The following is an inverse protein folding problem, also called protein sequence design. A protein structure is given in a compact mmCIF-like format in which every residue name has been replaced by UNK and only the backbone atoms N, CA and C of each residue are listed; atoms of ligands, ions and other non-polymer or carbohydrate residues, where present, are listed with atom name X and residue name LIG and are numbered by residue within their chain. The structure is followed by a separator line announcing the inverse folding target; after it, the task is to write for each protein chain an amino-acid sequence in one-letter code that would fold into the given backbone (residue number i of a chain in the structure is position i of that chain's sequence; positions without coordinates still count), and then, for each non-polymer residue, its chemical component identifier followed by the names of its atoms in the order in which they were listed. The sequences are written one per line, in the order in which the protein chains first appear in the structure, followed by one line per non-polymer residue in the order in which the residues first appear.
data_IF_709284310072
#
_entry.id   IF_709284310072
#
_cell.length_a   1.000
_cell.length_b   1.000
_cell.length_c   1.000
_cell.angle_alpha   90.00
_cell.angle_beta   90.00
_cell.angle_gamma   90.00
#
_symmetry.space_group_name_H-M   'P 1'
#
loop_
_entity.id
_entity.type
_entity.pdbx_description
1 polymer ?
#
# COMPACT_ATOMS: atom_id res chain seq x y z
N UNK A 1 -10.12 -5.72 13.62
CA UNK A 1 -9.62 -6.45 12.82
C UNK A 1 -9.91 -5.61 11.37
N UNK A 2 -10.94 -5.85 10.62
CA UNK A 2 -11.21 -5.72 9.25
C UNK A 2 -10.40 -3.77 9.09
N UNK A 3 -11.54 -2.72 9.88
CA UNK A 3 -11.36 -1.24 10.42
C UNK A 3 -9.50 -0.61 10.09
N UNK A 4 -8.91 -1.51 10.80
CA UNK A 4 -7.27 -1.13 10.06
C UNK A 4 -6.92 -0.84 9.01
N UNK A 5 -7.06 -2.10 8.13
CA UNK A 5 -6.59 -1.94 6.58
C UNK A 5 -7.50 -0.44 6.02
N UNK A 6 -8.75 -0.52 6.25
CA UNK A 6 -9.49 0.42 5.36
C UNK A 6 -8.77 2.18 6.35
N UNK A 7 -8.62 2.05 7.57
CA UNK A 7 -8.52 3.29 7.83
C UNK A 7 -6.85 3.90 7.28
N UNK A 8 -5.93 3.14 7.16
CA UNK A 8 -4.25 2.72 6.51
C UNK A 8 -5.23 3.34 4.86
N UNK A 9 -5.66 2.93 4.45
CA UNK A 9 -6.11 3.58 2.96
C UNK A 9 -6.54 4.23 3.17
N UNK A 10 -7.45 4.94 3.98
CA UNK A 10 -7.93 6.64 3.93
C UNK A 10 -7.00 6.90 4.58
N UNK A 11 -5.98 6.72 5.43
CA UNK A 11 -5.13 7.86 5.61
C UNK A 11 -4.05 8.34 4.39
N UNK A 12 -3.49 7.29 3.76
CA UNK A 12 -2.73 6.95 2.54
C UNK A 12 -3.12 7.97 1.63
N UNK A 13 -5.14 8.37 1.10
CA UNK A 13 -5.34 8.71 0.20
C UNK A 13 -5.42 10.26 0.75
N UNK A 14 -5.51 10.68 1.98
CA UNK A 14 -5.66 12.00 2.74
C UNK A 14 -4.34 12.52 2.15
N UNK A 15 -3.31 11.69 2.69
CA UNK A 15 -2.20 12.20 2.23
C UNK A 15 -1.62 12.36 0.78
N UNK A 16 -2.35 11.88 -0.40
CA UNK A 16 -1.93 12.17 -1.45
C UNK A 16 -2.68 13.39 -1.86
N UNK A 17 -4.04 13.10 -1.73
CA UNK A 17 -4.81 14.13 -2.06
C UNK A 17 -5.14 15.66 -1.51
N UNK A 18 -4.17 15.56 -0.27
CA UNK A 18 -3.89 16.99 -0.06
C UNK A 18 -2.79 17.86 -0.22
N UNK A 19 -1.94 16.81 -1.64
CA UNK A 19 -0.63 17.59 -1.87
C UNK A 19 0.90 17.32 -0.81
N UNK A 20 0.61 16.40 -0.06
CA UNK A 20 1.71 16.91 0.88
C UNK A 20 3.17 16.03 0.31
N UNK A 21 2.49 15.14 -0.01
CA UNK A 21 4.13 14.44 -0.79
C UNK A 21 4.27 15.63 -2.14
N UNK A 22 3.84 16.10 -2.60
CA UNK A 22 4.10 17.29 -3.59
C UNK A 22 5.08 18.06 -2.78
N UNK A 23 4.56 18.79 -1.27
CA UNK A 23 5.09 19.65 -0.39
C UNK A 23 6.96 19.05 -0.03
N UNK A 24 6.46 17.76 0.07
CA UNK A 24 7.60 16.98 0.93
C UNK A 24 8.20 16.22 0.06
N UNK A 25 8.66 15.75 -0.69
CA UNK A 25 9.27 14.97 -1.96
C UNK A 25 9.79 14.06 -1.29
N UNK A 26 10.74 14.01 -0.71
CA UNK A 26 12.10 13.17 0.44
C UNK A 26 11.38 12.17 1.38
N UNK A 27 9.93 12.83 1.62
CA UNK A 27 9.00 11.63 2.98
C UNK A 27 9.16 10.78 2.52
N UNK A 28 9.47 9.53 3.47
CA UNK A 28 9.44 8.12 3.33
C UNK A 28 8.56 7.82 4.27
N UNK A 29 7.03 6.70 4.10
CA UNK A 29 6.15 6.69 4.90
C UNK A 29 5.89 5.45 4.54
N UNK A 30 5.80 4.24 5.88
CA UNK A 30 6.15 2.94 5.98
C UNK A 30 4.78 3.08 6.41
N UNK A 31 3.79 1.78 5.71
CA UNK A 31 2.37 1.70 5.70
C UNK A 31 2.15 0.29 6.38
N UNK A 32 1.45 0.26 7.64
CA UNK A 32 0.29 -0.90 8.05
C UNK A 32 -0.11 -1.78 7.26
N UNK A 33 -0.04 -2.77 7.25
CA UNK A 33 -0.84 -4.15 6.57
C UNK A 33 -0.68 -4.21 5.35
N UNK A 34 0.54 -3.69 4.68
CA UNK A 34 1.10 -3.60 3.38
C UNK A 34 0.25 -2.79 2.51
N UNK A 35 0.00 -1.30 2.92
CA UNK A 35 -0.72 -0.43 2.21
C UNK A 35 -2.62 -0.53 2.28
N UNK A 36 -2.77 -1.96 3.18
CA UNK A 36 -4.13 -1.91 3.59
C UNK A 36 -5.11 -2.77 1.99
N UNK A 37 -6.04 -1.41 1.53
CA UNK A 37 -6.92 -2.00 0.41
C UNK A 37 -6.30 -1.60 -0.74
N UNK A 38 -5.23 -0.60 -0.44
CA UNK A 38 -4.96 -0.13 -1.70
C UNK A 38 -4.03 -1.04 -2.67
N UNK A 39 -3.44 -1.97 -2.76
CA UNK A 39 -2.35 -2.22 -3.63
C UNK A 39 -4.12 -3.61 -4.49
N UNK A 40 -4.33 -3.81 -3.53
CA UNK A 40 -5.87 -4.50 -4.13
C UNK A 40 -6.56 -3.87 -5.00
N UNK A 41 -7.01 -2.97 -4.77
CA UNK A 41 -8.12 -2.21 -5.92
C UNK A 41 -6.75 -0.97 -6.67
N UNK A 42 -5.80 -0.97 -6.40
CA UNK A 42 -4.83 -0.23 -7.63
C UNK A 42 -5.58 0.26 -9.05
N UNK A 43 -5.73 -0.96 -9.83
CA UNK A 43 -6.72 -1.08 -11.48
C UNK A 43 -7.87 0.11 -10.76
N UNK A 44 -8.61 0.04 -9.66
CA UNK A 44 -9.87 0.68 -9.56
C UNK A 44 -9.34 2.37 -9.07
N UNK A 45 -8.52 2.53 -8.06
CA UNK A 45 -7.68 3.49 -8.03
C UNK A 45 -7.36 4.34 -9.18
N UNK A 46 -6.77 3.54 -10.09
CA UNK A 46 -6.19 4.41 -11.48
C UNK A 46 -6.96 4.79 -12.15
N UNK A 47 -7.82 3.72 -12.66
CA UNK A 47 -9.30 4.31 -13.34
C UNK A 47 -10.24 5.29 -12.67
N UNK A 48 -10.47 5.10 -11.74
CA UNK A 48 -11.33 6.03 -10.77
C UNK A 48 -11.39 7.81 -11.02
N UNK A 49 -10.07 7.91 -10.84
CA UNK A 49 -9.05 8.78 -10.34
C UNK A 49 -9.27 9.84 -11.75
N UNK A 50 -9.13 9.40 -13.00
CA UNK A 50 -9.31 9.56 -14.36
C UNK A 50 -10.50 10.12 -14.92
N UNK A 51 -11.51 9.58 -13.96
CA UNK A 51 -13.02 10.30 -14.49
C UNK A 51 -13.63 11.03 -13.28
N UNK A 52 -12.88 11.10 -12.11
CA UNK A 52 -13.15 12.10 -11.14
C UNK A 52 -13.59 13.10 -11.43
N UNK A 53 -14.59 14.01 -11.32
CA UNK A 53 -14.66 15.52 -11.40
C UNK A 53 -15.84 15.75 -12.81
N UNK A 54 -15.53 14.86 -13.65
CA UNK A 54 -16.98 14.47 -14.48
C UNK A 54 -18.25 14.13 -14.01
N UNK A 55 -18.31 13.52 -12.64
CA UNK A 55 -19.41 13.52 -11.92
C UNK A 55 -19.87 13.99 -10.81
N UNK A 56 -19.18 14.79 -10.58
CA UNK A 56 -19.10 15.36 -9.62
C UNK A 56 -19.26 17.27 -9.83
N UNK A 57 -19.47 17.95 -8.76
CA UNK A 57 -19.64 19.39 -8.89
C UNK A 57 -18.27 20.10 -9.30
N UNK A 58 -17.34 19.24 -9.54
CA UNK A 58 -15.78 19.72 -10.34
C UNK A 58 -14.66 20.37 -9.26
N UNK A 59 -15.62 20.21 -7.75
CA UNK A 59 -14.30 20.47 -6.57
C UNK A 59 -12.80 19.22 -7.10
N UNK A 60 -13.65 18.10 -6.93
CA UNK A 60 -12.22 16.77 -7.19
C UNK A 60 -11.14 16.95 -7.83
N UNK A 61 -12.15 17.67 -9.43
CA UNK A 61 -11.21 18.00 -10.37
C UNK A 61 -10.10 18.83 -10.09
N UNK A 62 -10.33 19.56 -9.41
CA UNK A 62 -9.19 20.83 -8.76
C UNK A 62 -8.16 20.76 -8.30
N UNK A 63 -8.44 18.86 -6.90
CA UNK A 63 -7.98 18.18 -6.21
C UNK A 63 -6.77 17.31 -7.10
N UNK A 64 -7.24 16.99 -8.20
CA UNK A 64 -6.03 16.74 -9.30
C UNK A 64 -5.41 17.35 -10.10
N UNK A 65 -6.16 18.53 -10.76
CA UNK A 65 -5.27 19.51 -11.31
C UNK A 65 -3.88 20.02 -10.40
N UNK A 66 -4.09 20.16 -8.83
CA UNK A 66 -3.17 20.39 -8.06
C UNK A 66 -2.10 19.61 -7.64
N UNK A 67 -2.06 18.51 -8.42
CA UNK A 67 -1.12 17.51 -7.87
C UNK A 67 -0.13 17.26 -9.29
N UNK A 68 1.09 17.29 -8.77
CA UNK A 68 2.03 17.56 -10.01
C UNK A 68 2.18 15.54 -11.19
N UNK A 69 1.86 14.66 -10.65
CA UNK A 69 1.48 13.20 -10.97
C UNK A 69 0.53 12.81 -11.16
N UNK A 70 0.39 11.75 -11.20
CA UNK A 70 -1.21 10.59 -11.30
C UNK A 70 -1.25 10.07 -9.98
N UNK A 71 -2.52 10.11 -9.21
CA UNK A 71 -2.74 9.61 -7.87
C UNK A 71 -1.70 8.39 -7.65
N UNK A 72 -2.04 7.51 -8.28
CA UNK A 72 -1.21 5.96 -8.07
C UNK A 72 0.21 6.20 -8.23
N UNK A 73 1.10 7.01 -8.72
CA UNK A 73 2.33 7.30 -8.39
C UNK A 73 2.78 7.72 -7.15
N UNK A 74 1.93 8.37 -6.25
CA UNK A 74 2.02 8.92 -5.10
C UNK A 74 1.87 7.88 -4.03
N UNK A 75 1.05 6.52 -4.42
CA UNK A 75 0.46 5.73 -3.88
C UNK A 75 1.66 4.78 -3.43
N UNK A 76 2.61 4.92 -4.47
CA UNK A 76 3.64 4.17 -5.43
C UNK A 76 5.10 4.74 -4.10
N UNK A 77 4.68 6.38 -4.01
CA UNK A 77 5.90 6.24 -2.73
C UNK A 77 5.99 5.59 -1.65
N UNK A 78 4.75 5.10 -1.00
CA UNK A 78 4.61 4.73 -0.04
C UNK A 78 5.87 3.59 -0.44
N UNK A 79 5.98 2.84 1.23
CA UNK A 79 6.53 1.49 1.72
C UNK A 79 5.33 1.04 1.98
N UNK A 80 5.28 -0.36 1.96
CA UNK A 80 4.84 -1.63 3.02
C UNK A 80 4.93 -2.04 3.58
N UNK A 81 4.74 -2.84 4.42
CA UNK A 81 5.25 -3.92 5.80
C UNK A 81 4.37 -5.34 5.38
N UNK A 82 4.83 -6.30 6.23
CA UNK A 82 4.96 -7.68 5.89
C UNK A 82 3.15 -8.42 7.20
N UNK A 83 3.09 -7.27 7.17
CA UNK A 83 1.96 -7.23 9.22
C UNK A 83 0.62 -7.81 7.91
N UNK A 84 0.51 -9.49 7.58
CA UNK A 84 -0.57 -9.21 6.70
C UNK A 84 -1.06 -10.94 6.98
N UNK A 85 -0.57 -11.55 8.53
CA UNK A 85 -1.53 -12.83 8.82
C UNK A 85 -0.77 -13.98 8.19
N UNK A 86 0.70 -13.92 7.82
CA UNK A 86 0.96 -14.97 7.15
C UNK A 86 0.49 -15.29 5.83
N UNK A 87 -0.02 -14.54 4.90
CA UNK A 87 -1.02 -14.73 3.89
C UNK A 87 -0.33 -14.43 2.84
N UNK A 88 0.82 -15.91 2.29
CA UNK A 88 1.80 -15.32 0.73
C UNK A 88 0.72 -14.34 -0.33
N UNK A 89 -0.32 -15.28 -0.26
CA UNK A 89 -1.28 -14.10 -1.74
C UNK A 89 -0.76 -12.59 -1.69
N UNK A 90 -1.61 -12.11 -0.05
CA UNK A 90 -1.88 -10.69 0.19
C UNK A 90 -0.14 -10.20 0.20
N UNK A 91 0.66 -10.98 0.59
CA UNK A 91 1.93 -10.31 0.40
C UNK A 91 2.51 -10.66 -1.54
N UNK A 92 1.81 -11.24 -1.82
CA UNK A 92 2.25 -11.20 -3.09
C UNK A 92 1.84 -9.79 -3.67
N UNK A 93 0.60 -9.57 -3.78
CA UNK A 93 -0.14 -8.18 -4.30
C UNK A 93 0.55 -7.26 -3.79
N UNK A 94 0.99 -7.21 -1.96
CA UNK A 94 2.09 -5.68 -1.90
C UNK A 94 2.89 -5.78 -3.19
N UNK A 95 3.84 -6.74 -2.99
CA UNK A 95 4.56 -7.07 -3.86
C UNK A 95 4.80 -6.54 -5.23
N UNK A 96 3.58 -6.95 -6.12
CA UNK A 96 3.71 -6.38 -7.13
C UNK A 96 3.13 -5.08 -7.53
N UNK A 97 2.41 -4.47 -6.16
CA UNK A 97 2.23 -3.19 -6.43
C UNK A 97 3.01 -2.09 -5.68
N UNK A 98 3.47 -2.28 -4.62
CA UNK A 98 5.29 -1.14 -3.94
C UNK A 98 6.88 -1.90 -4.70
N UNK A 99 6.58 -3.13 -5.51
CA UNK A 99 7.67 -3.63 -5.38
C UNK A 99 8.94 -4.01 -4.72
N UNK A 100 9.37 -5.37 -4.51
CA UNK A 100 10.51 -5.53 -3.12
C UNK A 100 11.21 -4.46 -2.63
N UNK A 101 11.54 -3.76 -3.22
CA UNK A 101 12.58 -2.68 -2.65
C UNK A 101 11.68 -1.60 -1.78
N UNK A 102 10.50 -1.82 -1.51
CA UNK A 102 9.61 -0.75 -0.87
C UNK A 102 8.70 -1.89 0.17
N UNK A 103 8.93 -3.02 -0.03
CA UNK A 103 7.91 -4.03 1.41
C UNK A 103 9.28 -4.20 1.90
N UNK A 104 8.81 -3.69 3.27
CA UNK A 104 9.73 -3.89 4.94
C UNK A 104 9.51 -5.03 5.94
N UNK A 105 10.05 -6.23 6.23
CA UNK A 105 9.69 -7.27 7.48
C UNK A 105 9.17 -6.50 8.71
N UNK A 106 7.81 -6.39 9.03
CA UNK A 106 7.35 -6.61 10.26
C UNK A 106 6.63 -7.22 10.81
N UNK A 107 6.00 -7.48 11.93
CA UNK A 107 5.18 -8.65 12.48
C UNK A 107 4.11 -8.37 13.39
N UNK A 108 3.45 -6.75 13.57
CA UNK A 108 2.60 -6.43 14.32
C UNK A 108 2.75 -7.17 15.98
N UNK A 109 4.12 -7.24 16.45
CA UNK A 109 4.05 -7.66 17.50
C UNK A 109 4.15 -6.81 18.63
N UNK A 110 3.42 -6.96 19.38
CA UNK A 110 2.88 -8.45 20.31
C UNK A 110 1.65 -8.76 20.07
N UNK A 111 0.78 -8.34 18.96
CA UNK A 111 -0.73 -8.52 18.77
C UNK A 111 -1.07 -9.78 18.90
N UNK A 112 -0.23 -10.91 18.70
CA UNK A 112 -0.71 -12.29 17.95
C UNK A 112 -0.89 -13.03 19.70
N UNK A 113 -1.70 -14.11 19.53
CA UNK A 113 -2.53 -15.18 20.96
C UNK A 113 -0.75 -15.14 21.51
N UNK A 114 0.11 -15.67 21.01
CA UNK A 114 1.16 -15.85 21.79
C UNK A 114 2.34 -14.76 22.17
N UNK A 115 1.63 -13.70 22.18
CA UNK A 115 2.44 -12.13 22.21
C UNK A 115 3.65 -12.03 21.80
N UNK A 116 3.20 -12.18 20.36
CA UNK A 116 4.36 -11.95 19.12
C UNK A 116 5.29 -13.03 18.18
N UNK A 117 5.66 -14.28 19.23
CA UNK A 117 6.12 -14.88 18.29
C UNK A 117 5.57 -15.86 16.77
N UNK A 118 4.00 -16.12 17.00
CA UNK A 118 3.14 -16.29 16.04
C UNK A 118 3.36 -15.41 14.85
N UNK A 119 3.22 -14.32 14.86
CA UNK A 119 3.24 -13.78 13.79
C UNK A 119 4.81 -13.40 13.15
N UNK A 120 5.64 -13.47 14.31
CA UNK A 120 7.21 -13.03 13.47
C UNK A 120 7.45 -14.68 12.66
N UNK A 121 6.41 -15.80 13.21
CA UNK A 121 7.31 -17.14 12.61
C UNK A 121 6.46 -16.91 10.71
N UNK A 122 4.78 -16.63 10.98
CA UNK A 122 4.12 -16.62 10.12
C UNK A 122 4.50 -16.01 9.08
N UNK A 123 5.14 -14.89 9.36
CA UNK A 123 5.56 -13.52 8.33
C UNK A 123 6.64 -13.87 7.94
N UNK A 124 7.29 -14.36 8.24
CA UNK A 124 8.86 -15.39 7.58
C UNK A 124 8.52 -16.13 6.76
N UNK A 125 7.57 -17.08 7.20
CA UNK A 125 7.11 -18.35 6.90
C UNK A 125 6.75 -17.99 5.33
N UNK A 126 5.45 -16.98 5.28
CA UNK A 126 5.32 -16.18 3.95
C UNK A 126 5.45 -15.53 3.27
N UNK A 127 7.03 -15.24 3.55
CA UNK A 127 8.16 -14.82 2.63
C UNK A 127 8.71 -15.18 1.89
N UNK A 128 9.06 -16.64 2.86
CA UNK A 128 9.93 -17.98 1.96
C UNK A 128 8.75 -18.73 1.44
N UNK A 129 7.99 -18.86 1.41
CA UNK A 129 6.83 -19.63 0.35
C UNK A 129 6.66 -18.93 -0.82
N UNK A 130 7.17 -17.26 -0.70
CA UNK A 130 7.32 -16.64 -2.33
C UNK A 130 8.67 -17.32 -3.14
N UNK A 131 8.01 -17.76 -4.43
CA UNK A 131 9.08 -17.77 -5.23
C UNK A 131 9.19 -16.44 -6.10
N UNK A 132 10.25 -15.22 -5.14
CA UNK A 132 10.95 -14.00 -5.76
C UNK A 132 11.56 -14.50 -6.73
N UNK A 133 12.21 -15.57 -7.24
CA UNK A 133 13.01 -15.59 -8.40
C UNK A 133 11.84 -15.41 -9.55
N UNK A 134 10.71 -15.90 -9.40
CA UNK A 134 10.02 -15.48 -10.34
C UNK A 134 9.95 -14.29 -11.72
N UNK A 135 10.10 -13.08 -10.48
CA UNK A 135 9.85 -11.85 -11.18
C UNK A 135 11.24 -10.94 -11.32
N UNK A 136 12.08 -12.04 -11.56
CA UNK A 136 14.00 -11.11 -12.19
C UNK A 136 13.88 -11.78 -13.41
N UNK A 137 12.99 -12.57 -14.37
CA UNK A 137 13.28 -13.43 -15.17
C UNK A 137 11.96 -12.88 -16.45
N UNK A 138 11.02 -11.80 -16.55
CA UNK A 138 10.13 -11.85 -17.22
C UNK A 138 10.28 -9.80 -17.53
N UNK A 139 12.02 -9.23 -17.90
CA UNK A 139 11.61 -8.00 -18.28
C UNK A 139 12.54 -7.98 -19.64
#
# INVERSE_FOLDING_TARGET
MLGWPVETSVAMSRMVFSGLLDRLPGLRLITHHCGGMLPYFAGRAETLWTQMGSRGDGSEANVLKSLSKPPIAYFKMFYGDTVLGGSSSALRCGLDFFGPDKVVFASDCPFDPEEGPMFIREGIRSIEDLDLNRHRGSR
#
